data_IF_669698765743
#
_entry.id   IF_669698765743
#
_cell.length_a   1.000
_cell.length_b   1.000
_cell.length_c   1.000
_cell.angle_alpha   90.00
_cell.angle_beta   90.00
_cell.angle_gamma   90.00
#
_symmetry.space_group_name_H-M   'P 1'
#
loop_
_entity.id
_entity.type
_entity.pdbx_description
1 polymer ?
#
# COMPACT_ATOMS: atom_id res chain seq x y z
N UNK A 1 -15.76 12.59 -0.30
CA UNK A 1 -14.60 12.13 -0.64
C UNK A 1 -14.51 10.73 -1.60
N UNK A 2 -15.03 10.47 -2.92
CA UNK A 2 -14.83 9.59 -3.71
C UNK A 2 -13.36 9.19 -4.38
N UNK A 3 -13.04 7.94 -4.25
CA UNK A 3 -12.06 7.55 -4.48
C UNK A 3 -12.33 7.66 -6.07
N UNK A 4 -10.88 7.97 -7.33
CA UNK A 4 -11.35 7.58 -8.39
C UNK A 4 -11.01 6.36 -8.91
N UNK A 5 -11.51 5.35 -9.45
CA UNK A 5 -11.23 4.11 -10.18
C UNK A 5 -9.33 3.65 -9.95
N UNK A 6 -8.78 4.88 -10.73
CA UNK A 6 -7.69 4.29 -10.31
C UNK A 6 -6.82 3.89 -9.00
N UNK A 7 -7.45 4.72 -8.02
CA UNK A 7 -7.44 5.26 -6.30
C UNK A 7 -7.54 3.48 -6.02
N UNK A 8 -9.05 3.36 -6.10
CA UNK A 8 -9.80 1.99 -5.86
C UNK A 8 -9.23 0.66 -5.87
N UNK A 9 -8.74 0.36 -7.29
CA UNK A 9 -7.52 -0.33 -7.73
C UNK A 9 -6.17 -0.45 -7.22
N UNK A 10 -6.45 0.81 -6.99
CA UNK A 10 -4.73 0.80 -6.16
C UNK A 10 -4.74 0.18 -4.43
N UNK A 11 -5.80 0.98 -3.98
CA UNK A 11 -6.50 -0.10 -2.64
C UNK A 11 -6.64 -1.51 -2.72
N UNK A 12 -7.37 -1.77 -3.97
CA UNK A 12 -7.28 -3.28 -4.05
C UNK A 12 -5.81 -4.02 -4.36
N UNK A 13 -4.96 -3.45 -5.00
CA UNK A 13 -3.55 -4.19 -5.08
C UNK A 13 -3.02 -4.15 -4.06
N UNK A 14 -3.11 -3.21 -2.83
CA UNK A 14 -2.18 -2.77 -1.90
C UNK A 14 -2.61 -3.67 -1.01
N UNK A 15 -4.15 -3.76 -0.53
CA UNK A 15 -4.55 -5.20 0.21
C UNK A 15 -4.65 -6.55 -0.25
N UNK A 16 -4.41 -6.58 -1.04
CA UNK A 16 -4.03 -8.28 -1.44
C UNK A 16 -1.99 -8.45 -1.81
N UNK A 17 -1.40 -7.89 -1.14
CA UNK A 17 -0.25 -8.12 -1.21
C UNK A 17 -0.27 -8.55 0.34
N UNK A 18 0.72 -9.64 -0.12
CA UNK A 18 1.02 -10.84 0.99
C UNK A 18 1.58 -10.38 2.29
N UNK A 19 2.38 -9.48 1.82
CA UNK A 19 3.06 -8.87 3.18
C UNK A 19 2.52 -7.82 4.02
N UNK A 20 1.36 -7.20 3.39
CA UNK A 20 0.42 -6.11 3.50
C UNK A 20 -0.79 -6.36 4.80
N UNK A 21 -0.67 -6.54 5.76
CA UNK A 21 -1.54 -6.88 6.70
C UNK A 21 -2.78 -5.50 6.98
N UNK A 22 -3.91 -5.67 7.77
CA UNK A 22 -4.56 -4.26 7.39
C UNK A 22 -4.04 -3.03 8.31
N UNK A 23 -2.84 -3.76 9.89
CA UNK A 23 -2.12 -2.84 10.33
C UNK A 23 -1.21 -2.52 9.14
N UNK A 24 -0.39 -2.55 8.65
CA UNK A 24 0.47 -2.59 7.56
C UNK A 24 -0.63 -1.38 6.49
N UNK A 25 -1.22 -1.62 6.32
CA UNK A 25 -2.12 -1.28 5.19
C UNK A 25 -2.61 0.02 5.76
N UNK A 26 -3.29 0.18 6.82
CA UNK A 26 -3.50 1.87 7.63
C UNK A 26 -2.07 2.70 7.93
N UNK A 27 -0.99 2.10 8.14
CA UNK A 27 -0.32 3.16 8.16
C UNK A 27 1.14 3.16 7.11
N UNK A 28 0.99 2.19 5.92
CA UNK A 28 1.27 2.76 4.56
C UNK A 28 0.28 4.03 4.17
N UNK A 29 -0.87 3.76 4.02
CA UNK A 29 -1.97 5.09 4.08
C UNK A 29 -1.60 6.21 4.55
N UNK A 30 -1.38 5.71 5.84
CA UNK A 30 -1.31 7.10 6.65
C UNK A 30 0.34 8.39 6.37
N UNK A 31 1.55 6.85 5.87
CA UNK A 31 2.90 7.71 5.82
C UNK A 31 2.92 8.17 3.75
N UNK A 32 1.90 7.29 2.87
CA UNK A 32 2.61 7.63 1.85
C UNK A 32 1.24 8.84 1.33
N UNK A 33 0.08 8.90 1.75
CA UNK A 33 -0.77 9.77 1.51
C UNK A 33 -1.82 8.93 0.46
N UNK A 34 -1.57 7.94 -0.74
CA UNK A 34 -1.98 7.23 -1.97
C UNK A 34 -1.24 5.63 -1.65
N UNK A 35 -2.53 5.00 -1.93
CA UNK A 35 -2.45 3.12 -2.26
C UNK A 35 -1.28 3.68 -3.53
N UNK A 36 -1.11 4.02 -4.38
CA UNK A 36 -0.11 4.10 -5.40
C UNK A 36 0.95 4.61 -4.91
N UNK A 37 1.30 5.31 -4.32
CA UNK A 37 3.18 5.85 -3.66
C UNK A 37 3.19 4.80 -2.72
N UNK A 38 2.20 4.09 -1.78
CA UNK A 38 2.48 3.00 -1.05
C UNK A 38 3.03 1.78 -1.91
N UNK A 39 1.98 1.45 -3.06
CA UNK A 39 2.69 0.22 -3.73
C UNK A 39 3.92 0.64 -4.30
N UNK A 40 4.76 2.16 -5.08
CA UNK A 40 5.51 2.01 -5.07
C UNK A 40 6.79 1.68 -4.28
N UNK A 41 6.60 2.10 -2.79
CA UNK A 41 7.60 2.38 -1.94
C UNK A 41 7.21 0.64 -1.40
N UNK A 42 6.80 -0.17 -1.53
CA UNK A 42 6.68 -1.84 -1.43
C UNK A 42 7.94 -2.30 -1.68
N UNK A 43 8.65 -2.49 -2.74
CA UNK A 43 10.02 -3.22 -3.26
C UNK A 43 11.25 -2.43 -2.08
N UNK A 44 11.48 -1.38 -2.17
CA UNK A 44 12.33 -1.19 -0.98
C UNK A 44 11.87 -1.42 0.74
N UNK A 45 10.82 -1.51 0.89
CA UNK A 45 10.00 -2.17 2.03
C UNK A 45 10.69 -3.75 2.01
N UNK A 46 10.37 -4.69 1.12
CA UNK A 46 10.50 -5.92 0.87
C UNK A 46 11.93 -5.90 1.14
N UNK A 47 12.56 -5.32 0.20
CA UNK A 47 14.39 -5.29 0.60
C UNK A 47 14.75 -5.16 1.89
N UNK A 48 14.46 -3.95 2.43
CA UNK A 48 15.08 -4.08 4.25
C UNK A 48 14.28 -5.36 5.31
N UNK A 49 13.18 -5.89 4.78
CA UNK A 49 12.42 -6.86 5.62
C UNK A 49 12.52 -8.11 5.51
N UNK A 50 13.47 -8.65 4.45
CA UNK A 50 14.15 -9.73 4.18
C UNK A 50 14.64 -10.09 5.49
N UNK A 51 14.04 -10.71 6.74
CA UNK A 51 14.48 -12.16 7.36
C UNK A 51 13.53 -12.63 7.62
#
# INVERSE_FOLDING_TARGET
MSLDFAERRDWLRLTRTSTVGPVAFAGLLARYKTAAAALAALPELAARGGR
#
